data_IF_752853329832
#
_entry.id   IF_752853329832
#
_cell.length_a   1.000
_cell.length_b   1.000
_cell.length_c   1.000
_cell.angle_alpha   90.00
_cell.angle_beta   90.00
_cell.angle_gamma   90.00
#
_symmetry.space_group_name_H-M   'P 1'
#
loop_
_entity.id
_entity.type
_entity.pdbx_description
1 polymer ?
#
# COMPACT_ATOMS: atom_id res chain seq x y z
N UNK A 1 -6.93 1.60 -24.75
CA UNK A 1 -6.39 0.21 -24.52
C UNK A 1 -6.21 0.35 -23.06
N UNK A 2 -4.46 0.32 -23.08
CA UNK A 2 -3.77 0.62 -21.92
C UNK A 2 -4.59 1.35 -20.45
N UNK A 3 -4.98 2.25 -20.79
CA UNK A 3 -5.86 2.91 -19.87
C UNK A 3 -6.94 2.66 -18.99
N UNK A 4 -7.69 1.38 -19.83
CA UNK A 4 -8.95 0.87 -19.14
C UNK A 4 -7.81 -0.71 -18.16
N UNK A 5 -7.52 -0.90 -19.00
CA UNK A 5 -6.49 -2.36 -17.76
C UNK A 5 -5.55 -1.69 -17.08
N UNK A 6 -5.16 -0.21 -16.52
CA UNK A 6 -4.69 0.44 -15.97
C UNK A 6 -5.54 0.00 -14.71
N UNK A 7 -6.78 0.98 -15.14
CA UNK A 7 -7.79 1.41 -14.11
C UNK A 7 -8.12 -0.07 -13.58
N UNK A 8 -8.33 -1.27 -13.92
CA UNK A 8 -8.92 -1.82 -13.34
C UNK A 8 -7.81 -2.81 -12.59
N UNK A 9 -6.92 -2.77 -13.04
CA UNK A 9 -5.45 -3.20 -12.38
C UNK A 9 -5.37 -2.28 -10.38
N UNK A 10 -5.63 -1.03 -11.24
CA UNK A 10 -5.26 -0.27 -9.81
C UNK A 10 -6.45 -1.03 -8.76
N UNK A 11 -7.55 -1.02 -9.73
CA UNK A 11 -8.89 -1.51 -8.81
C UNK A 11 -9.01 -2.82 -7.85
N UNK A 12 -8.80 -3.53 -8.87
CA UNK A 12 -7.97 -5.04 -7.89
C UNK A 12 -7.21 -4.83 -7.01
N UNK A 13 -6.43 -4.12 -7.24
CA UNK A 13 -5.05 -4.03 -6.38
C UNK A 13 -5.18 -3.29 -5.11
N UNK A 14 -6.51 -2.29 -5.61
CA UNK A 14 -6.70 -1.41 -4.54
C UNK A 14 -7.35 -2.69 -2.98
N UNK A 15 -8.19 -3.22 -3.80
CA UNK A 15 -9.42 -3.69 -2.85
C UNK A 15 -8.11 -5.20 -2.08
N UNK A 16 -7.88 -5.57 -2.78
CA UNK A 16 -6.51 -6.51 -2.18
C UNK A 16 -5.97 -5.85 -0.98
N UNK A 17 -5.22 -4.93 -1.00
CA UNK A 17 -4.64 -3.92 -0.14
C UNK A 17 -5.48 -4.22 1.15
N UNK A 18 -7.04 -3.23 0.78
CA UNK A 18 -7.46 -2.54 1.49
C UNK A 18 -8.62 -3.71 2.50
N UNK A 19 -8.06 -5.30 2.06
CA UNK A 19 -8.58 -6.29 2.36
C UNK A 19 -7.86 -7.09 3.67
N UNK A 20 -6.19 -6.99 2.77
CA UNK A 20 -5.19 -7.85 3.97
C UNK A 20 -4.35 -6.67 4.75
N UNK A 21 -4.09 -5.52 4.13
CA UNK A 21 -2.99 -4.35 5.00
C UNK A 21 -3.61 -3.87 5.63
N UNK A 22 -2.69 -3.53 7.06
CA UNK A 22 -3.41 -2.30 8.07
C UNK A 22 -1.99 -1.70 8.62
N UNK A 23 -2.56 -1.25 9.42
CA UNK A 23 -1.71 -0.63 10.71
C UNK A 23 -2.08 -0.33 11.74
N UNK A 24 -0.46 -0.46 13.16
CA UNK A 24 -0.91 -0.62 14.19
C UNK A 24 -0.89 0.73 14.71
N UNK A 25 -1.80 0.98 15.46
CA UNK A 25 -1.77 2.36 16.10
C UNK A 25 -2.86 2.12 17.77
N UNK A 26 -1.94 2.15 18.34
CA UNK A 26 -1.66 1.82 19.84
C UNK A 26 -2.32 0.18 19.57
N UNK A 27 -3.62 -0.14 20.24
CA UNK A 27 -3.79 -1.15 20.92
C UNK A 27 -4.85 -2.01 18.87
N UNK A 28 -4.69 -1.28 18.63
CA UNK A 28 -5.61 -1.74 17.30
C UNK A 28 -5.40 -1.72 16.18
N UNK A 29 -5.69 -2.48 15.21
CA UNK A 29 -5.46 -2.40 13.72
C UNK A 29 -6.14 -1.65 13.31
N UNK A 30 -5.75 -0.91 11.98
CA UNK A 30 -6.83 0.08 11.04
C UNK A 30 -6.70 -0.63 9.98
N UNK A 31 -7.07 -1.16 8.78
CA UNK A 31 -7.72 -1.56 7.90
C UNK A 31 -6.82 -0.24 6.86
N UNK A 32 -6.11 -0.84 6.04
CA UNK A 32 -5.58 0.82 5.00
C UNK A 32 -7.28 1.06 4.15
N UNK A 33 -8.18 0.14 3.82
CA UNK A 33 -9.38 -0.17 3.33
C UNK A 33 -10.34 1.58 4.16
N UNK A 34 -10.22 1.17 5.55
CA UNK A 34 -11.24 1.80 6.43
C UNK A 34 -10.12 3.10 6.85
N UNK A 35 -8.86 3.33 6.55
CA UNK A 35 -7.93 4.92 6.79
C UNK A 35 -7.91 5.37 5.12
N UNK A 36 -8.47 4.88 4.35
CA UNK A 36 -8.31 5.66 3.31
C UNK A 36 -6.93 5.19 2.33
N UNK A 37 -6.40 4.82 2.37
CA UNK A 37 -5.29 4.62 2.16
C UNK A 37 -4.86 3.81 0.77
N UNK A 38 -5.44 2.71 0.46
CA UNK A 38 -5.47 1.35 0.03
C UNK A 38 -5.10 1.88 -1.60
N UNK A 39 -5.93 3.15 -1.81
CA UNK A 39 -6.17 3.48 -3.29
C UNK A 39 -4.28 4.13 -3.35
N UNK A 40 -3.80 4.94 -2.73
CA UNK A 40 -2.66 5.60 -2.63
C UNK A 40 -1.74 4.97 -2.96
N UNK A 41 -1.62 3.78 -2.06
CA UNK A 41 -0.88 2.84 -1.84
C UNK A 41 -0.55 2.00 -3.15
N UNK A 42 -1.81 1.72 -4.25
CA UNK A 42 -1.95 0.95 -5.02
C UNK A 42 -1.41 1.63 -6.17
N UNK A 43 -1.58 2.94 -6.15
CA UNK A 43 -1.26 3.69 -7.08
C UNK A 43 0.27 3.78 -6.73
N UNK A 44 0.94 3.98 -6.02
CA UNK A 44 2.13 4.07 -5.81
C UNK A 44 3.40 2.36 -6.07
N UNK A 45 2.24 1.74 -5.77
CA UNK A 45 3.32 0.08 -5.98
C UNK A 45 3.27 0.21 -7.41
N UNK A 46 2.24 0.81 -8.39
CA UNK A 46 1.78 0.46 -10.19
C UNK A 46 2.89 1.36 -10.63
N UNK A 47 3.40 2.47 -9.82
CA UNK A 47 4.54 3.30 -10.40
C UNK A 47 6.00 2.62 -10.29
N UNK A 48 5.79 1.80 -9.42
CA UNK A 48 7.09 0.93 -9.02
C UNK A 48 7.32 -0.47 -9.73
N UNK A 49 6.18 -1.11 -10.48
CA UNK A 49 5.89 -2.48 -10.72
C UNK A 49 7.14 -3.06 -11.93
N UNK A 50 7.80 -2.28 -12.44
CA UNK A 50 9.50 -2.88 -12.82
C UNK A 50 10.01 -2.75 -12.51
N UNK A 51 9.94 -2.07 -11.19
CA UNK A 51 11.45 -2.66 -10.64
C UNK A 51 11.27 -4.17 -9.27
N UNK A 52 9.88 -4.85 -9.59
CA UNK A 52 9.74 -5.75 -9.24
C UNK A 52 9.36 -5.21 -7.73
N UNK A 53 8.13 -6.74 -7.43
CA UNK A 53 7.10 -6.57 -6.05
C UNK A 53 7.95 -6.30 -4.95
N UNK A 54 9.17 -6.87 -4.39
CA UNK A 54 10.13 -6.04 -3.17
C UNK A 54 10.58 -4.75 -3.22
N UNK A 55 10.99 -4.00 -4.50
CA UNK A 55 11.30 -2.66 -4.67
C UNK A 55 9.69 -1.83 -4.43
N UNK A 56 8.65 -2.52 -5.04
CA UNK A 56 7.53 -1.87 -5.65
C UNK A 56 7.11 -1.40 -3.90
N UNK A 57 7.07 -2.64 -3.11
CA UNK A 57 6.49 -2.61 -1.86
C UNK A 57 7.14 -1.74 -0.75
N UNK A 58 8.47 -1.56 -0.79
CA UNK A 58 8.92 -0.86 -0.09
C UNK A 58 9.00 0.58 -0.51
N UNK A 59 9.18 0.61 -1.91
CA UNK A 59 8.96 2.13 -2.11
C UNK A 59 7.53 3.00 -2.16
N UNK A 60 6.58 2.32 -2.13
CA UNK A 60 5.67 2.85 -2.20
C UNK A 60 5.05 2.95 -0.79
N UNK A 61 5.60 1.44 0.86
CA UNK A 61 5.04 2.15 1.64
C UNK A 61 5.77 3.41 2.05
N UNK A 62 7.01 3.75 1.84
CA UNK A 62 8.27 4.83 2.04
C UNK A 62 7.33 6.25 1.55
N UNK A 63 6.55 5.93 0.73
CA UNK A 63 5.79 7.28 -0.12
C UNK A 63 4.72 7.40 0.53
N UNK A 64 4.40 6.89 1.06
CA UNK A 64 2.96 7.45 2.03
C UNK A 64 3.02 7.92 3.01
N UNK A 65 2.64 9.17 3.35
CA UNK A 65 2.93 10.07 4.72
C UNK A 65 1.47 9.48 5.19
N UNK A 66 1.38 9.12 6.63
CA UNK A 66 0.39 9.12 7.21
C UNK A 66 0.17 10.61 8.52
N UNK A 67 -0.70 10.97 8.34
CA UNK A 67 -0.85 12.39 9.24
C UNK A 67 -1.23 11.81 10.58
N UNK A 68 -0.35 11.50 11.78
CA UNK A 68 -1.00 11.48 13.01
C UNK A 68 -1.23 12.31 14.36
N UNK A 69 -2.52 12.60 14.72
CA UNK A 69 -3.27 13.50 15.63
C UNK A 69 -2.77 14.70 15.81
N UNK A 70 -3.67 15.85 15.46
CA UNK A 70 -3.96 17.28 15.17
C UNK A 70 -2.80 17.53 14.48
N UNK A 71 -2.46 16.90 13.63
CA UNK A 71 -1.36 17.26 11.96
C UNK A 71 0.20 17.72 11.89
N UNK A 72 0.19 17.72 13.16
CA UNK A 72 2.27 18.18 13.46
C UNK A 72 2.99 16.76 13.00
N UNK A 73 2.64 15.67 13.29
CA UNK A 73 3.16 14.60 12.89
C UNK A 73 2.97 13.26 12.05
N UNK A 74 4.18 13.44 11.22
CA UNK A 74 3.30 12.65 9.92
C UNK A 74 4.68 11.33 10.12
N UNK A 75 3.72 10.21 9.96
CA UNK A 75 5.56 8.93 9.52
C UNK A 75 5.19 8.44 8.19
N UNK A 76 5.98 8.15 7.54
CA UNK A 76 5.94 6.86 6.28
C UNK A 76 4.94 5.64 6.52
N UNK A 77 4.10 5.41 6.00
CA UNK A 77 3.54 4.49 6.18
C UNK A 77 4.51 2.85 7.12
N UNK A 78 5.37 3.14 6.22
CA UNK A 78 6.23 2.06 6.46
C UNK A 78 6.55 1.31 7.74
N UNK A 79 6.39 2.96 8.52
CA UNK A 79 6.94 2.79 9.91
C UNK A 79 5.84 2.48 10.85
N UNK A 80 4.60 2.50 10.18
CA UNK A 80 3.75 2.17 11.45
C UNK A 80 2.80 0.81 10.88
N UNK A 81 3.07 -0.03 9.77
CA UNK A 81 3.02 -1.37 9.16
C UNK A 81 3.62 -2.53 9.71
N UNK A 82 3.25 -3.42 10.35
CA UNK A 82 4.19 -4.45 11.00
C UNK A 82 4.89 -4.82 10.14
N UNK A 83 6.09 -5.14 10.20
CA UNK A 83 7.20 -5.80 9.21
C UNK A 83 7.32 -7.14 8.50
N UNK A 84 5.97 -7.99 8.95
CA UNK A 84 5.24 -9.04 8.58
C UNK A 84 4.43 -8.94 7.26
N UNK A 85 4.04 -7.78 7.55
CA UNK A 85 2.89 -7.09 6.52
C UNK A 85 3.23 -6.40 4.73
N UNK A 86 5.17 -6.70 5.10
CA UNK A 86 5.52 -6.06 3.84
C UNK A 86 5.56 -7.69 3.08
N UNK A 87 5.78 -8.69 3.67
CA UNK A 87 6.06 -9.91 2.69
C UNK A 87 4.22 -9.95 1.86
N UNK A 88 3.14 -9.69 2.91
CA UNK A 88 1.65 -9.81 2.50
C UNK A 88 1.96 -8.71 1.08
N UNK A 89 2.52 -7.33 1.17
CA UNK A 89 2.37 -6.19 0.16
C UNK A 89 3.08 -6.88 -0.99
N UNK A 90 4.45 -7.63 -0.84
CA UNK A 90 5.19 -8.22 -2.25
C UNK A 90 3.94 -9.42 -2.75
N UNK A 91 3.52 -10.58 -1.29
CA UNK A 91 2.25 -11.46 -2.11
C UNK A 91 1.44 -10.77 -3.34
N UNK A 92 0.70 -9.78 -2.57
CA UNK A 92 -0.21 -9.26 -3.49
C UNK A 92 0.39 -8.63 -5.13
N UNK A 93 1.88 -7.61 -4.63
CA UNK A 93 2.09 -7.51 -5.88
C UNK A 93 2.92 -8.18 -7.12
N UNK A 94 3.15 -9.42 -6.88
CA UNK A 94 3.89 -10.51 -7.55
C UNK A 94 3.34 -10.82 -8.65
N UNK A 95 1.59 -10.92 -8.75
CA UNK A 95 1.05 -11.10 -10.46
C UNK A 95 0.91 -10.07 -10.91
N UNK A 96 1.19 -8.50 -10.37
CA UNK A 96 1.41 -7.33 -11.41
C UNK A 96 2.88 -7.34 -12.22
N UNK A 97 3.52 -7.74 -11.05
CA UNK A 97 4.98 -7.08 -11.27
C UNK A 97 5.98 -8.44 -12.22
N UNK A 98 5.45 -9.05 -12.74
CA UNK A 98 6.21 -10.53 -13.75
C UNK A 98 6.16 -9.94 -14.82
#
# INVERSE_FOLDING_TARGET
MSTSNDSSQIRELTISIADRLFIQVGNWNLYLGDAGLAKDLAIECQVNFKNGANVAARKALEAIQVNLGGGTTTLPLSKLIPSNQLFDLEEILEPYCR
#
